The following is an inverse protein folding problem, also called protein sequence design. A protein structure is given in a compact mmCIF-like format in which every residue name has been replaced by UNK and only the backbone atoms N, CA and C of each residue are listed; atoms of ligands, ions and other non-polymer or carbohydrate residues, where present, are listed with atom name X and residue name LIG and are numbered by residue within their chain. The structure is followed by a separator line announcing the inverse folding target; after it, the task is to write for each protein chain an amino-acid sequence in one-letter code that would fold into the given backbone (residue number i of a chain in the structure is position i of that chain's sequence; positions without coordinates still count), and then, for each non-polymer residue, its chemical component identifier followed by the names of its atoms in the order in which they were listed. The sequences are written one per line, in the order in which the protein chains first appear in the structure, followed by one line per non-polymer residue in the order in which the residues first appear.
data_IF_843491347571
#
_entry.id   IF_843491347571
#
_cell.length_a   1.000
_cell.length_b   1.000
_cell.length_c   1.000
_cell.angle_alpha   90.00
_cell.angle_beta   90.00
_cell.angle_gamma   90.00
#
_symmetry.space_group_name_H-M   'P 1'
#
loop_
_entity.id
_entity.type
_entity.pdbx_description
1 polymer ?
#
# COMPACT_ATOMS: atom_id res chain seq x y z
N UNK A 1 19.45 1.35 4.78
CA UNK A 1 18.47 0.29 4.20
C UNK A 1 17.14 -0.20 4.88
N UNK A 2 17.62 -0.50 6.36
CA UNK A 2 16.60 -1.08 7.36
C UNK A 2 15.21 0.00 7.49
N UNK A 3 15.60 0.98 6.91
CA UNK A 3 13.84 1.87 7.11
C UNK A 3 13.02 1.95 5.93
N UNK A 4 13.77 1.24 5.06
CA UNK A 4 12.65 1.00 3.71
C UNK A 4 11.61 -0.05 3.69
N UNK A 5 11.40 -1.27 4.73
CA UNK A 5 11.12 -2.49 4.76
C UNK A 5 9.86 -2.26 4.41
N UNK A 6 8.76 -1.26 4.96
CA UNK A 6 7.34 -1.41 4.74
C UNK A 6 7.16 -1.26 3.10
N UNK A 7 8.09 -0.29 2.79
CA UNK A 7 7.53 -0.07 0.99
C UNK A 7 7.96 -1.12 0.35
N UNK A 8 9.24 -1.80 0.67
CA UNK A 8 9.92 -3.08 0.13
C UNK A 8 8.39 -4.28 0.17
N UNK A 9 8.17 -4.27 1.13
CA UNK A 9 6.83 -5.01 1.67
C UNK A 9 5.98 -5.00 0.53
N UNK A 10 5.42 -4.16 0.87
CA UNK A 10 3.99 -3.61 0.15
C UNK A 10 3.96 -4.01 -1.58
N UNK A 11 5.37 -3.23 -1.81
CA UNK A 11 6.20 -3.70 -3.57
C UNK A 11 6.24 -5.53 -3.83
N UNK A 12 6.94 -5.95 -2.74
CA UNK A 12 7.10 -7.59 -2.93
C UNK A 12 5.25 -8.61 -2.82
N UNK A 13 4.59 -7.71 -1.79
CA UNK A 13 3.44 -8.13 -1.96
C UNK A 13 2.52 -8.33 -2.56
N UNK A 14 2.29 -6.99 -3.41
CA UNK A 14 1.55 -6.53 -4.78
C UNK A 14 1.69 -7.45 -5.87
N UNK A 15 3.20 -7.75 -6.17
CA UNK A 15 3.80 -8.82 -7.44
C UNK A 15 3.30 -10.31 -7.08
N UNK A 16 3.67 -10.43 -5.99
CA UNK A 16 3.67 -11.90 -5.22
C UNK A 16 1.94 -11.95 -5.99
N UNK A 17 0.92 -11.32 -4.94
CA UNK A 17 -0.50 -11.52 -5.12
C UNK A 17 -0.67 -11.65 -6.20
N UNK A 18 -0.15 -10.41 -6.87
CA UNK A 18 -0.74 -10.24 -8.30
C UNK A 18 -0.12 -11.59 -9.41
N UNK A 19 0.76 -12.22 -9.46
CA UNK A 19 1.14 -13.20 -9.78
C UNK A 19 0.29 -14.40 -9.31
N UNK A 20 0.14 -14.72 -8.59
CA UNK A 20 -0.57 -15.90 -7.71
C UNK A 20 -2.34 -15.67 -8.49
N UNK A 21 -2.38 -14.24 -8.62
CA UNK A 21 -4.09 -14.15 -9.02
C UNK A 21 -4.41 -14.41 -10.22
N UNK A 22 -3.28 -14.02 -11.02
CA UNK A 22 -3.22 -14.27 -12.85
C UNK A 22 -3.19 -16.23 -12.68
N UNK A 23 -2.77 -16.35 -12.09
CA UNK A 23 -2.56 -17.87 -12.32
C UNK A 23 -4.15 -18.64 -11.32
N UNK A 24 -4.99 -17.91 -10.52
CA UNK A 24 -5.71 -18.31 -9.87
C UNK A 24 -7.09 -17.54 -10.21
N UNK A 25 -8.05 -17.93 -11.13
CA UNK A 25 -9.26 -17.30 -11.58
C UNK A 25 -10.01 -17.46 -10.75
N UNK A 26 -10.33 -18.26 -9.49
CA UNK A 26 -11.16 -18.36 -8.14
C UNK A 26 -10.90 -18.23 -7.09
N UNK A 27 -10.15 -17.57 -6.56
CA UNK A 27 -9.51 -17.46 -5.45
C UNK A 27 -10.06 -15.67 -5.12
N UNK A 28 -10.75 -15.72 -5.16
CA UNK A 28 -11.06 -13.58 -4.50
C UNK A 28 -11.13 -13.43 -2.71
N UNK A 29 -11.80 -14.58 -2.35
CA UNK A 29 -12.08 -14.26 -0.91
C UNK A 29 -10.50 -14.86 -0.42
N UNK A 30 -9.41 -15.68 -0.74
CA UNK A 30 -8.66 -15.91 -0.20
C UNK A 30 -7.53 -14.77 0.00
N UNK A 31 -7.50 -14.08 -1.83
CA UNK A 31 -6.81 -12.84 -1.91
C UNK A 31 -6.69 -12.06 -0.96
N UNK A 32 -8.33 -11.69 -0.59
CA UNK A 32 -8.88 -10.72 0.36
C UNK A 32 -7.74 -10.82 1.71
N UNK A 33 -8.31 -12.23 2.34
CA UNK A 33 -7.97 -12.46 3.30
C UNK A 33 -6.70 -12.17 3.40
N UNK A 34 -6.18 -12.77 2.62
CA UNK A 34 -4.19 -12.45 2.92
C UNK A 34 -3.86 -10.56 2.80
N UNK A 35 -4.21 -10.20 2.02
CA UNK A 35 -4.46 -8.82 1.74
C UNK A 35 -4.70 -7.81 3.30
N UNK A 36 -5.61 -8.33 4.01
CA UNK A 36 -6.22 -7.95 5.04
C UNK A 36 -4.67 -8.21 6.35
N UNK A 37 -4.25 -9.57 6.34
CA UNK A 37 -3.10 -9.92 7.05
C UNK A 37 -1.54 -9.79 6.91
N UNK A 38 -1.08 -9.03 4.87
CA UNK A 38 -0.61 -8.19 4.79
C UNK A 38 -0.33 -6.82 5.13
N UNK A 39 -1.71 -6.16 5.57
CA UNK A 39 -1.28 -4.64 6.01
C UNK A 39 -1.79 -4.70 7.51
N UNK A 40 -2.12 -6.11 8.56
CA UNK A 40 -1.69 -5.97 9.59
C UNK A 40 -0.49 -6.17 10.15
N UNK A 41 0.21 -6.88 9.08
CA UNK A 41 1.89 -6.82 9.57
C UNK A 41 2.60 -6.01 8.92
N UNK A 42 1.99 -4.75 8.16
CA UNK A 42 2.02 -3.39 7.88
C UNK A 42 2.77 -2.60 9.14
N UNK A 43 1.48 -2.36 9.22
CA UNK A 43 1.14 -1.85 10.52
C UNK A 43 2.06 -1.80 11.65
N UNK A 44 2.25 -3.59 11.93
CA UNK A 44 3.15 -3.95 12.91
C UNK A 44 4.62 -3.29 12.65
N UNK A 45 4.64 -3.66 11.46
CA UNK A 45 6.45 -3.29 11.34
C UNK A 45 6.75 -1.41 11.26
N UNK A 46 5.64 -0.52 10.58
CA UNK A 46 5.71 0.69 10.97
C UNK A 46 5.74 0.98 12.32
N UNK A 47 5.01 0.53 13.52
CA UNK A 47 4.97 0.69 14.86
C UNK A 47 6.35 0.59 15.34
N UNK A 48 6.72 -0.63 15.49
CA UNK A 48 7.89 -1.39 15.35
C UNK A 48 9.48 -0.06 15.11
N UNK A 49 9.29 0.90 13.63
CA UNK A 49 10.23 1.58 13.41
C UNK A 49 9.76 2.95 13.69
N UNK A 50 8.76 3.18 14.78
CA UNK A 50 8.51 4.59 15.16
C UNK A 50 9.74 5.52 15.90
N UNK A 51 10.65 4.69 16.43
CA UNK A 51 11.53 5.73 17.38
C UNK A 51 12.50 6.40 16.12
N UNK A 52 13.22 5.38 15.18
CA UNK A 52 14.12 6.10 14.59
C UNK A 52 13.90 7.43 13.65
N UNK A 53 14.49 8.43 13.85
CA UNK A 53 14.98 9.36 12.27
C UNK A 53 15.96 8.62 11.17
N UNK A 54 15.52 8.59 9.91
CA UNK A 54 16.95 8.88 9.07
C UNK A 54 15.96 9.39 8.09
N UNK A 55 17.43 10.23 7.14
CA UNK A 55 17.55 10.54 5.95
C UNK A 55 18.20 9.73 5.33
N UNK A 56 17.74 9.38 4.10
CA UNK A 56 18.27 8.36 3.15
C UNK A 56 18.01 9.42 1.70
N UNK A 57 19.10 8.92 0.94
CA UNK A 57 19.45 8.95 -0.25
C UNK A 57 20.01 10.65 -0.57
N UNK A 58 20.72 11.15 0.06
CA UNK A 58 20.71 12.67 0.04
C UNK A 58 20.25 13.64 0.23
N UNK A 59 19.62 13.47 1.30
CA UNK A 59 18.35 13.89 1.87
C UNK A 59 16.90 14.08 1.24
N UNK A 60 16.81 13.41 0.03
CA UNK A 60 15.63 13.30 -0.96
C UNK A 60 14.56 12.36 -0.13
N UNK A 61 14.92 11.72 1.03
CA UNK A 61 13.99 10.66 1.25
C UNK A 61 13.77 11.08 3.28
N UNK A 62 13.11 11.11 3.71
CA UNK A 62 13.32 11.40 5.36
C UNK A 62 12.19 10.54 6.08
N UNK A 63 12.40 9.51 7.39
CA UNK A 63 11.61 9.00 7.56
C UNK A 63 11.87 9.48 9.23
N UNK A 64 10.44 9.99 9.57
CA UNK A 64 10.50 10.43 10.98
C UNK A 64 9.27 10.47 11.72
N UNK A 65 8.75 10.54 13.18
CA UNK A 65 8.09 10.19 13.93
C UNK A 65 6.46 10.17 13.11
N UNK A 66 6.78 11.53 12.65
CA UNK A 66 5.50 12.38 11.51
C UNK A 66 5.38 11.78 10.49
N UNK A 67 5.92 10.83 9.75
CA UNK A 67 6.00 10.06 8.76
C UNK A 67 5.01 8.59 8.78
N UNK A 68 5.84 8.02 9.94
CA UNK A 68 5.65 7.21 10.20
C UNK A 68 4.15 6.84 11.02
N UNK A 69 3.71 8.22 11.71
CA UNK A 69 2.06 8.43 12.40
C UNK A 69 1.51 8.28 11.19
N UNK A 70 1.43 9.35 10.13
CA UNK A 70 0.77 9.51 8.50
C UNK A 70 0.85 7.95 8.09
N UNK A 71 1.70 7.34 7.94
CA UNK A 71 2.01 6.14 7.15
C UNK A 71 0.69 4.80 8.12
N UNK A 72 0.81 5.10 9.15
CA UNK A 72 -0.29 4.21 10.10
C UNK A 72 -1.80 4.26 9.76
N UNK A 73 -1.55 6.27 9.54
CA UNK A 73 -3.17 6.75 9.56
C UNK A 73 -3.56 6.01 7.56
N UNK A 74 -2.60 5.98 6.73
CA UNK A 74 -2.98 5.52 5.33
C UNK A 74 -3.64 4.05 5.76
N UNK A 75 -2.21 3.16 6.26
CA UNK A 75 -2.50 1.47 6.63
C UNK A 75 -4.21 1.75 7.02
N UNK A 76 -4.08 2.13 8.27
CA UNK A 76 -5.52 2.46 8.62
C UNK A 76 -6.61 2.56 7.71
N UNK A 77 -6.97 3.96 7.26
CA UNK A 77 -7.68 3.99 6.27
C UNK A 77 -8.48 3.05 4.90
N UNK A 78 -6.57 2.09 4.24
CA UNK A 78 -7.16 1.08 3.41
C UNK A 78 -7.84 0.27 3.83
N UNK A 79 -7.41 -0.48 5.34
CA UNK A 79 -8.04 -1.36 5.71
C UNK A 79 -10.02 -1.31 5.68
N UNK A 80 -10.15 0.45 6.41
CA UNK A 80 -11.07 0.39 5.89
C UNK A 80 -11.92 0.36 4.86
N UNK A 81 -11.46 1.04 3.62
CA UNK A 81 -11.74 1.42 2.40
C UNK A 81 -11.66 -0.27 1.84
N UNK A 82 -11.28 -1.42 2.17
CA UNK A 82 -11.10 -2.45 2.28
C UNK A 82 -12.02 -3.43 2.59
N UNK A 83 -12.93 -3.04 3.70
CA UNK A 83 -14.05 -3.54 4.25
C UNK A 83 -15.23 -3.35 3.79
N UNK A 84 -15.21 -2.28 3.64
CA UNK A 84 -16.67 -1.64 3.16
C UNK A 84 -16.51 -1.81 0.98
N UNK A 85 -15.24 -1.80 0.47
CA UNK A 85 -15.25 -2.08 -0.99
C UNK A 85 -15.67 -4.00 -0.79
N UNK A 86 -15.23 -4.92 -0.45
CA UNK A 86 -15.50 -5.70 -0.47
C UNK A 86 -17.30 -6.12 -0.47
N UNK A 87 -17.75 -5.93 0.43
CA UNK A 87 -19.13 -6.33 0.43
C UNK A 87 -19.80 -5.64 -0.17
N UNK A 88 -19.31 -4.49 -0.82
CA UNK A 88 -19.98 -3.80 -2.45
C UNK A 88 -19.54 -4.63 -3.12
N UNK A 89 -18.28 -5.10 -3.89
CA UNK A 89 -18.17 -5.42 -5.26
C UNK A 89 -18.71 -6.80 -5.07
N UNK A 90 -18.75 -7.47 -4.02
CA UNK A 90 -19.92 -8.61 -3.94
C UNK A 90 -21.43 -8.69 -4.44
N UNK A 91 -21.55 -7.90 -3.65
CA UNK A 91 -23.22 -7.58 -3.98
C UNK A 91 -23.32 -7.12 -5.35
N UNK A 92 -22.88 -6.79 -6.24
CA UNK A 92 -22.52 -5.88 -7.64
C UNK A 92 -21.91 -7.29 -8.27
N UNK A 93 -21.41 -8.45 -8.30
CA UNK A 93 -20.80 -9.40 -8.49
C UNK A 93 -19.95 -9.15 -9.45
N UNK A 94 -19.00 -8.25 -9.13
CA UNK A 94 -17.83 -7.23 -9.90
C UNK A 94 -16.38 -7.81 -8.88
N UNK A 95 -16.48 -8.48 -8.33
CA UNK A 95 -15.41 -8.73 -7.47
C UNK A 95 -14.49 -9.41 -8.10
N UNK A 96 -13.34 -8.57 -8.54
CA UNK A 96 -11.72 -9.12 -9.54
C UNK A 96 -10.62 -9.08 -8.21
N UNK A 97 -10.05 -10.33 -8.10
CA UNK A 97 -8.89 -9.88 -7.35
C UNK A 97 -7.80 -8.70 -7.53
N UNK A 98 -7.84 -7.94 -9.04
CA UNK A 98 -6.95 -6.96 -8.69
C UNK A 98 -7.76 -5.60 -8.41
N UNK A 99 -8.53 -5.45 -8.26
CA UNK A 99 -8.91 -4.79 -7.28
C UNK A 99 -8.42 -4.06 -5.74
N UNK A 100 -8.17 -5.32 -5.27
CA UNK A 100 -7.41 -5.10 -4.21
C UNK A 100 -5.64 -4.93 -4.14
N UNK A 101 -5.34 -5.31 -5.09
CA UNK A 101 -4.00 -5.80 -5.26
C UNK A 101 -3.73 -4.36 -6.21
N UNK A 102 -4.19 -3.78 -7.21
CA UNK A 102 -3.78 -1.89 -7.37
C UNK A 102 -4.18 -1.09 -5.90
N UNK A 103 -5.13 -1.02 -5.26
CA UNK A 103 -5.31 -0.35 -4.10
C UNK A 103 -3.85 -0.74 -3.39
N UNK A 104 -3.27 -1.92 -3.02
CA UNK A 104 -2.11 -1.74 -2.04
C UNK A 104 -0.81 -1.28 -2.83
N UNK A 105 -1.29 -1.44 -4.61
CA UNK A 105 -0.26 -0.28 -5.50
C UNK A 105 -0.08 0.99 -5.06
N UNK A 106 -1.16 2.08 -4.95
CA UNK A 106 -1.61 3.11 -4.42
C UNK A 106 -1.38 3.39 -3.26
N UNK A 107 -1.47 2.38 -1.82
CA UNK A 107 -0.82 3.20 -1.06
C UNK A 107 1.20 2.82 -0.73
N UNK A 108 1.56 2.10 -1.76
CA UNK A 108 3.03 2.25 -1.95
C UNK A 108 3.26 3.86 -2.51
N UNK A 109 2.40 3.88 -3.34
CA UNK A 109 2.75 5.71 -3.99
C UNK A 109 2.69 6.80 -2.97
N UNK A 110 1.42 6.62 -1.69
CA UNK A 110 1.15 7.82 -0.90
C UNK A 110 2.66 7.71 0.26
N UNK A 111 2.82 5.89 0.36
CA UNK A 111 4.06 6.08 1.23
C UNK A 111 5.46 6.75 0.89
N UNK A 112 5.76 6.80 -0.93
CA UNK A 112 6.99 7.24 -1.59
C UNK A 112 6.40 8.84 -1.27
N UNK A 113 5.42 9.31 -1.17
CA UNK A 113 4.91 11.11 -1.34
C UNK A 113 5.14 11.56 0.14
N UNK A 114 4.57 10.57 1.36
CA UNK A 114 4.90 11.19 2.74
C UNK A 114 5.80 10.71 3.46
N UNK A 115 7.31 10.32 2.73
CA UNK A 115 8.70 10.47 3.25
C UNK A 115 9.51 10.92 2.32
N UNK A 116 8.50 12.07 1.37
CA UNK A 116 9.40 12.50 0.23
C UNK A 116 10.06 13.94 0.89
N UNK A 117 11.24 14.28 0.51
CA UNK A 117 11.65 15.43 1.47
C UNK A 117 12.37 16.57 -0.29
N UNK A 118 12.15 15.97 -1.44
CA UNK A 118 11.97 17.02 -2.44
C UNK A 118 10.72 16.54 -3.21
N UNK A 119 10.56 18.05 -4.30
CA UNK A 119 9.51 17.64 -5.09
C UNK A 119 9.08 17.12 -6.03
N UNK A 120 10.49 16.11 -6.40
CA UNK A 120 10.60 15.23 -7.60
C UNK A 120 10.23 13.94 -7.09
N UNK A 121 10.37 13.58 -5.80
CA UNK A 121 10.29 12.39 -4.98
C UNK A 121 8.95 12.48 -4.78
N UNK A 122 7.92 13.73 -4.13
CA UNK A 122 7.29 13.68 -4.06
C UNK A 122 5.83 13.48 -5.52
N UNK A 123 6.61 14.59 -6.52
CA UNK A 123 5.27 14.31 -7.77
C UNK A 123 5.54 12.29 -8.00
N UNK A 124 6.75 12.15 -7.81
CA UNK A 124 6.56 10.45 -8.38
C UNK A 124 5.31 9.59 -7.90
N UNK A 125 5.80 10.11 -6.10
CA UNK A 125 5.13 9.52 -5.45
C UNK A 125 3.50 9.50 -5.93
N UNK A 126 2.87 10.59 -6.03
CA UNK A 126 1.63 10.84 -6.77
C UNK A 126 1.09 10.50 -8.08
N UNK A 127 2.12 10.16 -9.22
CA UNK A 127 1.91 9.81 -10.12
C UNK A 127 1.81 8.42 -10.33
N UNK A 128 1.98 7.88 -9.27
CA UNK A 128 2.03 5.93 -9.06
C UNK A 128 0.75 5.82 -8.29
N UNK A 129 0.58 6.90 -7.31
CA UNK A 129 -0.89 6.67 -6.20
C UNK A 129 -2.23 7.22 -7.08
N UNK A 130 -2.03 8.04 -8.90
CA UNK A 130 -3.28 8.73 -9.30
C UNK A 130 -2.97 7.45 -10.48
N UNK A 131 -1.96 6.98 -11.33
CA UNK A 131 -2.10 5.96 -11.82
C UNK A 131 -3.31 4.75 -11.91
N UNK A 132 -3.05 4.11 -10.19
CA UNK A 132 -3.33 3.33 -10.01
C UNK A 132 -4.97 3.66 -9.59
N UNK A 133 -5.22 4.75 -8.88
CA UNK A 133 -6.78 5.26 -9.11
C UNK A 133 -7.56 5.47 -10.30
N UNK A 134 -6.98 6.19 -11.18
CA UNK A 134 -7.54 5.97 -12.49
C UNK A 134 -7.87 4.29 -12.81
N UNK A 135 -7.17 3.17 -12.62
CA UNK A 135 -7.68 1.73 -13.17
C UNK A 135 -8.68 1.59 -12.07
N UNK A 136 -8.57 1.99 -10.95
CA UNK A 136 -9.65 1.71 -10.09
C UNK A 136 -11.05 2.41 -10.29
N UNK A 137 -11.18 3.35 -11.04
CA UNK A 137 -12.08 4.40 -11.16
C UNK A 137 -12.69 3.77 -12.80
N UNK A 138 -12.28 3.17 -13.63
CA UNK A 138 -12.26 2.75 -14.90
C UNK A 138 -13.41 1.39 -14.83
#
# INVERSE_FOLDING_TARGET
MKNIIPELFILLSSFSLLIVGVFSKTFNKIINYIIVLVLAVLIAVVYLNFSGSATLFGNSYTIDPLSNFMKILVLISVLFTMLISNTYLERLNIAKFEYPIVLLLSTLGMFVMISANNLIVFYLGLELQSLCLYVLAA
#
